data_IF_638678967517
#
_entry.id   IF_638678967517
#
_cell.length_a   1.000
_cell.length_b   1.000
_cell.length_c   1.000
_cell.angle_alpha   90.00
_cell.angle_beta   90.00
_cell.angle_gamma   90.00
#
_symmetry.space_group_name_H-M   'P 1'
#
loop_
_entity.id
_entity.type
_entity.pdbx_description
1 polymer ?
#
# COMPACT_ATOMS: atom_id res chain seq x y z
N UNK A 1 13.04 5.69 -29.67
CA UNK A 1 12.76 5.97 -28.09
C UNK A 1 13.16 4.54 -27.32
N UNK A 2 13.19 4.44 -26.29
CA UNK A 2 13.20 3.63 -25.72
C UNK A 2 12.19 2.78 -25.24
N UNK A 3 11.66 1.52 -25.15
CA UNK A 3 10.58 0.91 -24.56
C UNK A 3 10.16 1.72 -23.06
N UNK A 4 11.73 1.73 -22.17
CA UNK A 4 10.80 2.19 -21.08
C UNK A 4 10.21 3.71 -20.89
N UNK A 5 10.90 4.42 -21.80
CA UNK A 5 10.25 5.63 -22.21
C UNK A 5 8.59 5.71 -22.44
N UNK A 6 8.46 4.92 -23.33
CA UNK A 6 6.79 4.53 -23.70
C UNK A 6 5.82 3.90 -22.37
N UNK A 7 7.46 2.80 -21.79
CA UNK A 7 6.46 2.32 -20.83
C UNK A 7 6.15 3.58 -19.49
N UNK A 8 7.12 4.31 -19.30
CA UNK A 8 6.72 5.56 -18.33
C UNK A 8 5.38 6.19 -18.75
N UNK A 9 5.57 6.12 -19.72
CA UNK A 9 4.29 7.29 -19.93
C UNK A 9 3.26 6.91 -19.97
N UNK A 10 3.01 5.55 -20.62
CA UNK A 10 1.91 4.91 -20.58
C UNK A 10 1.17 4.33 -18.92
N UNK A 11 2.48 4.48 -18.36
CA UNK A 11 2.11 4.33 -16.48
C UNK A 11 1.68 5.78 -16.55
N UNK A 12 1.78 6.60 -16.50
CA UNK A 12 1.52 7.79 -16.15
C UNK A 12 -0.16 8.41 -15.88
N UNK A 13 -1.08 7.18 -17.00
CA UNK A 13 -2.07 7.60 -17.92
C UNK A 13 -3.14 6.76 -16.87
N UNK A 14 -2.36 5.87 -15.60
CA UNK A 14 -3.12 5.41 -14.53
C UNK A 14 -2.84 5.64 -13.53
N UNK A 15 -1.96 5.84 -12.89
CA UNK A 15 -1.21 5.80 -11.57
C UNK A 15 0.05 6.90 -11.45
N UNK A 16 0.59 7.37 -10.41
CA UNK A 16 1.40 8.02 -9.84
C UNK A 16 2.36 7.88 -9.03
N UNK A 17 3.71 7.53 -9.31
CA UNK A 17 4.56 6.72 -8.46
C UNK A 17 5.40 8.18 -8.13
N UNK A 18 5.26 8.09 -6.97
CA UNK A 18 6.26 9.65 -6.26
C UNK A 18 7.61 8.95 -5.68
N UNK A 19 8.12 8.05 -5.76
CA UNK A 19 9.14 7.62 -5.61
C UNK A 19 9.65 6.16 -5.93
N UNK A 20 10.99 5.92 -6.02
CA UNK A 20 11.32 4.48 -6.94
C UNK A 20 10.73 3.36 -5.71
N UNK A 21 10.89 3.77 -4.70
CA UNK A 21 11.42 2.76 -3.11
C UNK A 21 9.93 2.13 -2.97
N UNK A 22 8.88 3.13 -3.64
CA UNK A 22 7.38 3.30 -2.81
C UNK A 22 6.50 1.63 -3.45
N UNK A 23 5.99 1.45 -2.35
CA UNK A 23 5.39 0.35 -1.99
C UNK A 23 4.24 0.14 -2.66
N UNK A 24 3.66 1.73 -3.09
CA UNK A 24 2.52 1.86 -3.63
C UNK A 24 2.35 3.06 -4.51
N UNK A 25 1.65 3.16 -5.69
CA UNK A 25 1.11 4.33 -6.40
C UNK A 25 -0.38 4.45 -5.94
N UNK A 26 -0.66 5.96 -6.67
CA UNK A 26 -2.10 6.62 -6.43
C UNK A 26 -2.64 6.63 -7.80
N UNK A 27 -3.92 5.89 -7.54
CA UNK A 27 -4.71 5.40 -8.92
C UNK A 27 -5.36 7.13 -9.36
N UNK A 28 -4.81 7.90 -10.29
CA UNK A 28 -5.11 8.71 -11.26
C UNK A 28 -6.31 8.79 -12.08
N UNK A 29 -7.06 8.03 -11.53
CA UNK A 29 -8.87 7.84 -12.25
C UNK A 29 -8.99 6.55 -11.41
N UNK A 30 -10.46 5.68 -11.53
CA UNK A 30 -10.96 4.67 -10.59
C UNK A 30 -10.48 3.74 -11.82
N UNK A 31 -9.82 2.28 -10.69
CA UNK A 31 -9.44 1.28 -11.43
C UNK A 31 -10.05 0.19 -11.00
N UNK A 32 -10.30 -1.03 -12.43
CA UNK A 32 -11.12 -1.87 -12.38
C UNK A 32 -10.10 -2.99 -11.84
N UNK A 33 -10.82 -4.05 -11.56
CA UNK A 33 -9.86 -5.34 -11.29
C UNK A 33 -9.45 -5.96 -13.07
N UNK A 34 -8.64 -6.57 -13.03
CA UNK A 34 -7.75 -7.26 -13.81
C UNK A 34 -7.32 -6.06 -14.56
N UNK A 35 -7.30 -4.67 -14.25
CA UNK A 35 -6.16 -3.56 -15.46
C UNK A 35 -4.83 -3.86 -14.91
N UNK A 36 -4.29 -3.92 -16.39
CA UNK A 36 -2.36 -3.61 -16.39
C UNK A 36 -2.36 -2.61 -15.99
N UNK A 37 -1.46 -2.69 -14.99
CA UNK A 37 -0.77 -1.00 -14.91
C UNK A 37 0.64 -0.85 -15.23
N UNK A 38 0.84 -0.63 -16.73
CA UNK A 38 2.18 -0.13 -17.09
C UNK A 38 3.10 0.16 -16.44
N UNK A 39 4.42 -0.33 -16.80
CA UNK A 39 5.64 -0.46 -16.06
C UNK A 39 5.69 -0.34 -14.37
N UNK A 40 4.92 -1.02 -14.09
CA UNK A 40 4.71 -1.81 -12.74
C UNK A 40 4.73 -3.36 -12.88
N UNK A 41 4.18 -3.84 -13.99
CA UNK A 41 4.39 -5.18 -14.56
C UNK A 41 3.16 -5.95 -13.33
N UNK A 42 1.64 -5.50 -12.52
CA UNK A 42 1.07 -5.49 -11.82
C UNK A 42 -0.42 -5.41 -12.47
N UNK A 43 -0.93 -6.42 -12.03
CA UNK A 43 -2.79 -6.33 -12.47
C UNK A 43 -3.60 -5.98 -11.18
N UNK A 44 -4.45 -4.90 -11.42
CA UNK A 44 -5.10 -4.23 -10.24
C UNK A 44 -6.09 -5.59 -10.02
N UNK A 45 -6.37 -5.52 -8.34
CA UNK A 45 -7.14 -6.75 -7.39
C UNK A 45 -8.18 -6.01 -7.32
N UNK A 46 -9.76 -5.46 -7.85
CA UNK A 46 -10.62 -5.15 -7.71
C UNK A 46 -11.10 -3.77 -7.99
N UNK A 47 -12.01 -3.33 -6.98
CA UNK A 47 -11.56 -1.51 -7.46
C UNK A 47 -10.66 -0.79 -6.76
N UNK A 48 -10.17 -0.21 -7.28
CA UNK A 48 -9.48 1.14 -6.30
C UNK A 48 -9.54 2.70 -7.33
N UNK A 49 -10.35 3.02 -5.62
CA UNK A 49 -11.11 4.68 -6.87
C UNK A 49 -9.88 5.95 -6.78
N UNK A 50 -10.33 6.41 -7.11
CA UNK A 50 -9.35 7.72 -7.75
C UNK A 50 -8.85 8.58 -6.45
N UNK A 51 -7.74 8.71 -6.66
CA UNK A 51 -7.14 9.25 -5.21
C UNK A 51 -6.47 8.10 -4.35
N UNK A 52 -6.87 6.95 -4.73
CA UNK A 52 -6.46 5.98 -3.14
C UNK A 52 -5.00 5.26 -3.87
N UNK A 53 -4.60 4.52 -3.52
CA UNK A 53 -3.57 3.56 -3.34
C UNK A 53 -3.48 2.40 -3.60
N UNK A 54 -2.74 1.77 -4.67
CA UNK A 54 -2.45 0.44 -5.28
C UNK A 54 -1.39 -0.08 -4.96
N UNK A 55 -1.21 -1.30 -4.07
CA UNK A 55 0.32 -1.62 -3.93
C UNK A 55 0.78 -2.40 -5.20
N UNK A 56 2.41 -2.32 -5.01
CA UNK A 56 2.51 -2.68 -6.67
C UNK A 56 3.89 -4.09 -6.27
N UNK A 57 3.87 -4.04 -4.38
CA UNK A 57 4.80 -5.25 -4.18
C UNK A 57 3.84 -6.20 -2.79
N UNK A 58 4.17 -6.69 -2.97
CA UNK A 58 3.66 -8.05 -1.88
C UNK A 58 4.31 -7.08 -0.86
N UNK A 59 3.52 -7.00 0.48
CA UNK A 59 3.77 -6.54 1.49
C UNK A 59 3.07 -7.39 2.55
N UNK A 60 3.86 -7.90 3.00
CA UNK A 60 3.78 -9.06 4.72
C UNK A 60 3.30 -8.16 5.46
N UNK A 61 2.11 -8.73 7.11
CA UNK A 61 1.40 -7.86 7.82
C UNK A 61 2.64 -7.62 8.61
N UNK A 62 2.38 -6.54 9.33
CA UNK A 62 3.28 -5.92 9.68
C UNK A 62 4.45 -5.33 9.65
N UNK A 63 4.77 -5.19 8.41
CA UNK A 63 5.93 -4.58 7.77
C UNK A 63 5.52 -3.27 7.17
N UNK A 64 6.46 -1.85 7.15
CA UNK A 64 6.28 -0.72 6.79
C UNK A 64 5.61 -0.58 5.10
N UNK A 65 4.72 0.19 4.74
CA UNK A 65 3.96 0.57 3.89
C UNK A 65 4.94 1.92 3.53
N UNK A 66 5.39 2.10 2.08
CA UNK A 66 6.02 3.32 1.72
C UNK A 66 5.52 3.73 0.44
N UNK A 67 5.71 5.61 0.62
CA UNK A 67 4.89 6.66 -0.13
C UNK A 67 5.76 7.46 0.13
N UNK A 68 6.04 7.83 -1.54
CA UNK A 68 6.61 9.44 -1.33
C UNK A 68 8.57 8.88 -1.13
N UNK A 69 9.03 7.77 -0.46
CA UNK A 69 9.92 6.99 -0.20
C UNK A 69 9.79 7.26 1.37
N UNK A 70 8.53 7.65 2.17
CA UNK A 70 8.31 7.68 3.54
C UNK A 70 7.44 6.35 3.94
N UNK A 71 7.65 6.28 5.12
CA UNK A 71 6.93 5.07 5.86
C UNK A 71 5.48 6.00 5.91
N UNK A 72 4.21 5.34 5.25
CA UNK A 72 3.39 6.00 6.35
C UNK A 72 2.12 5.44 7.14
N UNK A 73 2.71 3.95 6.96
CA UNK A 73 1.77 2.87 8.12
C UNK A 73 2.43 1.76 8.22
N UNK A 74 1.54 0.72 8.60
CA UNK A 74 2.18 -0.36 8.46
C UNK A 74 0.90 -1.77 7.94
N UNK A 75 1.44 -2.65 6.82
CA UNK A 75 0.43 -3.69 6.59
C UNK A 75 -0.24 -4.45 7.55
N UNK A 76 -1.48 -4.11 8.10
CA UNK A 76 -2.39 -4.78 9.13
C UNK A 76 -2.61 -6.29 8.94
N UNK A 77 -2.51 -6.83 7.21
CA UNK A 77 -2.73 -7.73 6.91
C UNK A 77 -2.16 -7.99 5.65
N UNK A 78 -1.64 -9.12 4.98
CA UNK A 78 -0.69 -9.47 3.94
C UNK A 78 -1.19 -8.67 2.97
N UNK A 79 -0.68 -7.63 2.05
CA UNK A 79 -0.93 -7.17 1.09
C UNK A 79 -0.26 -7.81 -0.10
N UNK A 80 -1.46 -7.90 -1.28
CA UNK A 80 -0.80 -8.55 -2.81
C UNK A 80 -0.62 -7.53 -3.74
N UNK A 81 0.19 -7.74 -4.57
CA UNK A 81 0.17 -6.39 -5.66
C UNK A 81 -0.95 -6.47 -6.18
N UNK A 82 -1.33 -5.28 -6.69
CA UNK A 82 -2.86 -4.67 -7.18
C UNK A 82 -3.93 -4.33 -5.78
N UNK A 83 -3.62 -4.70 -5.10
CA UNK A 83 -4.51 -4.69 -4.02
C UNK A 83 -4.71 -3.29 -3.53
N UNK A 84 -5.89 -2.75 -3.38
CA UNK A 84 -6.50 -1.63 -3.20
C UNK A 84 -5.50 -1.30 -1.10
N UNK A 85 -4.78 -0.55 -1.26
CA UNK A 85 -4.40 0.33 0.15
C UNK A 85 -5.35 1.27 0.83
N UNK A 86 -5.90 0.93 2.24
CA UNK A 86 -6.30 1.38 3.00
C UNK A 86 -7.17 1.33 4.01
N UNK A 87 -7.97 1.95 4.90
CA UNK A 87 -7.83 1.47 6.53
C UNK A 87 -8.31 0.48 6.80
N UNK A 88 -8.17 -0.17 5.36
CA UNK A 88 -8.93 -1.63 5.93
C UNK A 88 -7.56 -2.41 6.44
N UNK A 89 -6.49 -2.01 5.40
CA UNK A 89 -5.04 -3.13 5.09
C UNK A 89 -4.02 -2.39 6.18
N UNK A 90 -4.02 -1.19 6.29
CA UNK A 90 -3.19 -0.18 6.49
C UNK A 90 -3.24 0.28 7.62
N UNK A 91 -2.48 0.47 8.56
CA UNK A 91 -2.54 0.94 10.28
C UNK A 91 -1.67 1.74 10.41
N UNK A 92 -2.08 3.09 11.22
CA UNK A 92 -1.53 4.18 11.29
C UNK A 92 -0.04 4.20 11.93
N UNK A 93 1.03 4.25 11.29
CA UNK A 93 1.95 4.35 11.87
C UNK A 93 2.56 3.59 12.77
N UNK A 94 4.28 4.41 13.79
CA UNK A 94 4.54 3.34 14.33
C UNK A 94 3.35 3.66 15.83
N UNK A 95 2.48 4.41 15.96
CA UNK A 95 1.91 4.90 17.06
C UNK A 95 1.32 3.40 17.44
N UNK A 96 0.43 3.00 16.48
CA UNK A 96 -0.61 1.60 16.74
C UNK A 96 0.59 0.58 16.98
N UNK A 97 1.57 0.16 16.10
CA UNK A 97 2.94 -0.52 16.52
C UNK A 97 3.43 -0.93 18.02
N UNK A 98 3.94 0.33 17.92
CA UNK A 98 4.61 0.59 19.72
C UNK A 98 3.11 0.06 20.37
N UNK A 99 2.11 0.83 20.57
CA UNK A 99 0.59 0.22 21.17
C UNK A 99 0.88 -1.50 20.89
N UNK A 100 0.38 -2.14 20.54
CA UNK A 100 0.75 -2.98 20.11
C UNK A 100 1.75 -4.25 20.62
N UNK A 101 3.18 -3.67 20.71
CA UNK A 101 4.00 -4.13 21.23
C UNK A 101 3.96 -4.28 22.96
N UNK A 102 3.55 -3.05 23.25
CA UNK A 102 3.55 -3.01 24.00
C UNK A 102 2.31 -3.67 25.49
N UNK A 103 1.22 -3.95 24.76
CA UNK A 103 0.21 -4.86 24.51
C UNK A 103 0.55 -6.58 25.23
N UNK A 104 1.37 -6.32 24.29
CA UNK A 104 2.15 -7.78 24.48
C UNK A 104 3.04 -8.35 25.41
N UNK A 105 3.38 -7.43 25.46
CA UNK A 105 4.47 -7.09 26.74
C UNK A 105 3.62 -7.37 28.16
N UNK A 106 2.28 -7.20 28.04
CA UNK A 106 1.52 -6.92 28.34
C UNK A 106 0.77 -7.49 28.55
N UNK A 107 0.48 -7.45 27.47
CA UNK A 107 -0.16 -7.56 27.68
C UNK A 107 -0.53 -7.08 27.20
N UNK A 108 -0.84 -7.00 27.44
CA UNK A 108 -1.08 -6.69 27.37
C UNK A 108 -1.71 -6.13 27.33
N UNK A 109 -2.22 -6.11 27.53
CA UNK A 109 -3.18 -5.45 27.68
C UNK A 109 -3.73 -5.50 27.49
N UNK A 110 -3.91 -5.22 27.25
CA UNK A 110 -4.69 -4.89 26.95
C UNK A 110 -5.44 -4.78 26.62
N UNK A 111 -5.91 -4.39 26.32
CA UNK A 111 -5.84 -4.53 25.85
C UNK A 111 -6.14 -4.00 25.09
N UNK A 112 -6.55 -4.07 25.11
CA UNK A 112 -6.60 -3.93 25.38
C UNK A 112 -6.71 -2.99 24.74
N UNK A 113 -7.38 -3.00 24.45
CA UNK A 113 -6.81 -3.18 24.89
C UNK A 113 -7.47 -2.72 24.70
N UNK A 114 -7.51 -2.85 24.80
CA UNK A 114 -7.78 -2.98 24.63
C UNK A 114 -7.81 -2.62 24.34
N UNK A 115 -8.34 -2.42 23.97
CA UNK A 115 -7.92 -3.01 24.45
C UNK A 115 -7.81 -3.03 23.89
N UNK A 116 -8.38 -3.23 24.13
CA UNK A 116 -8.10 -3.53 24.15
C UNK A 116 -8.58 -3.71 24.21
#
# INVERSE_FOLDING_TARGET
>A
MPAETAAAAAAAQFTIRLHADDDVVIARGQLVSGTLLPGEQVRVAGLVPRGHKVAVRHIAAGDPVRRYGQIIGFASQPIRPGQHVHVHNLAMGAFERDAAAATDARETVPAQNPAR
#
